data_IF_297564750884
#
_entry.id   IF_297564750884
#
_cell.length_a   1.000
_cell.length_b   1.000
_cell.length_c   1.000
_cell.angle_alpha   90.00
_cell.angle_beta   90.00
_cell.angle_gamma   90.00
#
_symmetry.space_group_name_H-M   'P 1'
#
loop_
_entity.id
_entity.type
_entity.pdbx_description
1 polymer ?
#
# COMPACT_ATOMS: atom_id res chain seq x y z
N UNK A 1 -63.66 1.19 -6.47
CA UNK A 1 -61.99 1.42 -6.66
C UNK A 1 -61.67 2.54 -5.81
N UNK A 2 -61.23 2.22 -4.33
CA UNK A 2 -60.28 2.83 -3.11
C UNK A 2 -59.04 2.57 -2.90
N UNK A 3 -59.03 3.72 -2.61
CA UNK A 3 -57.08 4.19 -2.46
C UNK A 3 -57.07 3.83 -0.79
N UNK A 4 -56.17 2.49 -0.93
CA UNK A 4 -55.65 2.72 0.37
C UNK A 4 -54.12 3.11 0.40
N UNK A 5 -54.32 4.49 1.57
CA UNK A 5 -52.61 5.40 2.02
C UNK A 5 -52.28 4.78 3.03
N UNK A 6 -50.85 3.92 2.64
CA UNK A 6 -49.86 3.15 4.07
C UNK A 6 -49.41 4.38 4.19
N UNK A 7 -49.68 5.41 5.36
CA UNK A 7 -49.10 6.26 6.30
C UNK A 7 -48.01 5.11 7.49
N UNK A 8 -46.57 4.93 7.00
CA UNK A 8 -45.62 4.26 7.62
C UNK A 8 -45.24 5.18 8.90
N UNK A 9 -45.09 5.14 10.46
CA UNK A 9 -45.02 5.50 11.50
C UNK A 9 -43.20 5.33 11.22
N UNK A 10 -42.59 6.63 11.18
CA UNK A 10 -40.65 7.19 11.24
C UNK A 10 -40.96 6.65 12.59
N UNK A 11 -39.65 5.77 13.32
CA UNK A 11 -39.12 5.71 14.56
C UNK A 11 -38.34 7.36 15.44
N UNK A 12 -38.83 7.13 16.47
CA UNK A 12 -38.33 8.58 17.56
C UNK A 12 -36.93 8.30 17.76
N UNK A 13 -36.10 9.25 17.40
CA UNK A 13 -34.76 9.55 17.85
C UNK A 13 -34.73 9.85 19.08
N UNK A 14 -33.93 9.15 19.60
CA UNK A 14 -33.94 9.27 21.51
C UNK A 14 -32.81 10.07 20.90
N UNK A 15 -32.62 11.91 21.34
CA UNK A 15 -31.49 12.57 21.75
C UNK A 15 -30.80 12.22 22.73
N UNK A 16 -29.80 12.07 23.46
CA UNK A 16 -29.35 12.03 24.41
C UNK A 16 -27.71 13.00 24.09
N UNK A 17 -28.33 13.65 25.57
CA UNK A 17 -27.62 14.84 25.63
C UNK A 17 -26.42 14.71 26.52
N UNK A 18 -25.50 14.77 25.62
CA UNK A 18 -23.61 14.33 26.46
C UNK A 18 -23.46 16.24 27.35
N UNK A 19 -22.53 15.87 28.00
CA UNK A 19 -22.12 17.22 28.87
C UNK A 19 -21.47 17.99 27.71
N UNK A 20 -21.34 19.51 28.23
CA UNK A 20 -20.45 20.58 27.16
C UNK A 20 -18.98 20.38 27.84
N UNK A 21 -18.31 20.03 26.67
CA UNK A 21 -16.67 20.43 26.52
C UNK A 21 -16.28 21.99 26.50
N UNK A 22 -15.43 21.72 27.77
CA UNK A 22 -14.60 23.21 27.98
C UNK A 22 -13.61 23.00 27.20
N UNK A 23 -13.46 24.34 26.14
CA UNK A 23 -12.27 24.42 25.16
C UNK A 23 -11.14 24.75 25.70
N UNK A 24 -10.15 23.54 25.69
CA UNK A 24 -8.78 23.43 25.74
C UNK A 24 -7.92 24.52 25.27
N UNK A 25 -7.61 25.50 25.70
CA UNK A 25 -6.43 26.50 25.47
C UNK A 25 -5.08 25.51 24.28
N UNK A 26 -5.29 26.16 23.23
CA UNK A 26 -4.84 25.66 22.30
C UNK A 26 -3.54 26.42 22.43
N UNK A 27 -2.30 26.34 23.16
CA UNK A 27 -1.26 26.96 22.70
C UNK A 27 -0.91 26.95 20.57
N UNK A 28 -1.15 27.68 20.41
CA UNK A 28 -0.76 28.33 18.94
C UNK A 28 0.56 28.33 19.00
N UNK A 29 1.08 26.92 18.33
CA UNK A 29 2.24 26.61 17.70
C UNK A 29 2.15 27.60 16.15
N UNK A 30 2.74 28.56 15.92
CA UNK A 30 3.07 29.36 14.82
C UNK A 30 3.14 27.74 14.05
N UNK A 31 2.95 27.93 12.29
CA UNK A 31 3.09 26.94 11.41
C UNK A 31 3.91 26.94 11.13
N UNK A 32 5.30 25.81 11.69
CA UNK A 32 6.73 25.55 10.73
C UNK A 32 6.45 25.53 9.21
N UNK A 33 7.25 26.95 8.74
CA UNK A 33 7.33 27.12 7.17
C UNK A 33 8.48 26.10 6.88
N UNK A 34 7.84 24.45 6.44
CA UNK A 34 8.68 23.32 5.48
C UNK A 34 9.08 24.27 4.43
N UNK A 35 10.16 24.22 3.92
CA UNK A 35 11.20 24.63 2.74
C UNK A 35 11.97 23.58 2.39
N UNK A 36 11.29 23.38 0.76
CA UNK A 36 12.39 22.32 -0.22
C UNK A 36 13.55 23.12 -0.39
N UNK A 37 14.55 21.65 0.35
CA UNK A 37 15.93 21.73 0.53
C UNK A 37 16.61 21.95 -1.09
N UNK A 38 15.81 21.54 -2.21
CA UNK A 38 16.28 21.62 -3.50
C UNK A 38 16.37 22.60 -4.15
N UNK A 39 14.77 23.43 -4.42
CA UNK A 39 14.56 24.60 -5.27
C UNK A 39 13.95 25.73 -4.10
N UNK A 40 13.71 25.78 -2.82
CA UNK A 40 13.86 26.98 -1.87
C UNK A 40 11.87 26.91 -1.93
N UNK A 41 11.61 25.97 -2.54
CA UNK A 41 9.74 26.62 -2.38
C UNK A 41 9.34 26.13 -1.37
N UNK A 42 8.23 27.00 -1.09
CA UNK A 42 7.37 26.59 0.23
C UNK A 42 6.43 26.14 -0.34
N UNK A 43 5.27 26.07 0.47
CA UNK A 43 3.77 26.39 0.69
C UNK A 43 3.19 27.65 -0.70
N UNK A 44 2.09 27.02 -1.48
CA UNK A 44 1.43 26.26 -1.31
C UNK A 44 2.08 25.00 -2.61
N UNK A 45 3.42 24.90 -2.63
CA UNK A 45 4.10 23.74 -3.77
C UNK A 45 4.90 22.64 -2.63
N UNK A 46 5.11 22.89 -1.48
CA UNK A 46 5.27 21.94 -0.28
C UNK A 46 4.29 21.47 0.04
N UNK A 47 3.62 20.06 -0.01
CA UNK A 47 2.85 20.05 1.02
C UNK A 47 3.44 17.73 1.34
N UNK A 48 2.64 18.06 2.65
CA UNK A 48 2.90 16.38 3.13
C UNK A 48 2.91 15.17 1.59
N UNK A 49 3.06 14.24 1.35
CA UNK A 49 2.68 13.09 0.24
C UNK A 49 1.33 12.65 0.96
N UNK A 50 0.99 12.40 1.96
CA UNK A 50 -0.47 12.33 2.18
C UNK A 50 -1.57 13.27 1.69
N UNK A 51 -0.97 14.95 1.52
CA UNK A 51 -2.28 15.76 1.27
C UNK A 51 -1.87 15.86 -0.54
N UNK A 52 -0.71 15.92 -0.55
CA UNK A 52 -0.54 15.82 -1.85
C UNK A 52 -0.63 14.32 -3.04
N UNK A 53 -1.21 13.51 -2.44
CA UNK A 53 -1.67 12.17 -3.16
C UNK A 53 -3.18 12.05 -2.74
N UNK A 54 -3.95 13.03 -2.15
CA UNK A 54 -5.51 12.91 -1.41
C UNK A 54 -5.69 14.32 -2.79
N UNK A 55 -4.85 15.08 -3.48
CA UNK A 55 -5.15 16.05 -4.72
C UNK A 55 -5.93 15.35 -5.31
N UNK A 56 -7.06 16.19 -5.98
CA UNK A 56 -8.19 15.74 -6.70
C UNK A 56 -7.27 15.41 -8.53
N UNK A 57 -6.18 16.54 -8.39
CA UNK A 57 -5.30 16.19 -9.30
C UNK A 57 -4.42 14.99 -9.42
N UNK A 58 -4.10 14.10 -8.58
CA UNK A 58 -2.98 13.39 -8.46
C UNK A 58 -3.41 12.34 -8.74
N UNK A 59 -4.99 11.15 -9.40
CA UNK A 59 -4.89 10.59 -10.16
C UNK A 59 -4.68 10.44 -11.57
N UNK A 60 -5.32 11.53 -11.76
CA UNK A 60 -4.64 12.21 -13.80
C UNK A 60 -3.09 12.46 -13.74
N UNK A 61 -2.70 12.53 -12.61
CA UNK A 61 -0.88 12.89 -12.88
C UNK A 61 -0.19 11.67 -12.80
N UNK A 62 -0.51 10.52 -12.13
CA UNK A 62 -0.08 9.50 -11.77
C UNK A 62 1.36 9.55 -10.76
N UNK A 63 0.81 10.67 -9.93
CA UNK A 63 1.36 11.01 -8.51
C UNK A 63 1.42 9.86 -7.53
N UNK A 64 -0.01 9.48 -7.58
CA UNK A 64 -0.34 8.45 -6.46
C UNK A 64 0.36 7.41 -6.19
N UNK A 65 0.12 6.95 -7.67
CA UNK A 65 1.17 5.53 -7.83
C UNK A 65 3.09 5.53 -8.29
N UNK A 66 3.23 6.50 -8.23
CA UNK A 66 4.71 7.33 -7.73
C UNK A 66 5.26 7.28 -6.49
N UNK A 67 4.26 8.06 -6.03
CA UNK A 67 4.18 8.04 -4.16
C UNK A 67 3.72 6.93 -3.25
N UNK A 68 3.16 5.49 -3.97
CA UNK A 68 2.68 4.23 -3.64
C UNK A 68 3.31 3.70 -2.36
N UNK A 69 2.73 3.85 -1.46
CA UNK A 69 3.27 3.47 -0.25
C UNK A 69 3.28 2.04 -0.11
N UNK A 70 2.03 0.87 -0.78
CA UNK A 70 3.03 -0.25 -0.96
C UNK A 70 2.23 -0.80 -1.94
N UNK A 71 2.96 -2.12 -2.74
CA UNK A 71 2.38 -2.40 -3.85
C UNK A 71 1.16 -2.87 -3.91
N UNK A 72 0.43 -2.86 -4.93
CA UNK A 72 -1.00 -3.10 -5.24
C UNK A 72 -1.38 -4.22 -5.02
N UNK A 73 -2.07 -4.64 -3.95
CA UNK A 73 -2.36 -6.25 -4.07
C UNK A 73 -3.85 -6.87 -4.51
N UNK A 74 -4.10 -7.51 -5.15
CA UNK A 74 -5.06 -8.52 -5.47
C UNK A 74 -6.02 -8.29 -4.36
N UNK A 75 -7.46 -7.73 -4.80
CA UNK A 75 -8.42 -7.46 -3.78
C UNK A 75 -8.82 -8.70 -3.50
N UNK A 76 -9.65 -9.65 -2.50
CA UNK A 76 -10.31 -10.86 -2.07
C UNK A 76 -11.24 -11.18 -2.87
N UNK A 77 -11.74 -9.93 -3.55
CA UNK A 77 -13.19 -10.70 -4.78
C UNK A 77 -12.11 -11.19 -6.31
N UNK A 78 -10.61 -10.71 -6.42
CA UNK A 78 -10.25 -11.15 -7.36
C UNK A 78 -9.57 -12.17 -7.31
N UNK A 79 -9.13 -12.87 -6.04
CA UNK A 79 -8.72 -14.15 -5.59
C UNK A 79 -9.91 -14.77 -5.71
N UNK A 80 -11.25 -14.31 -5.01
CA UNK A 80 -12.95 -15.25 -5.50
C UNK A 80 -13.00 -15.74 -6.69
N UNK A 81 -13.11 -14.64 -7.48
CA UNK A 81 -12.98 -14.41 -9.55
C UNK A 81 -12.11 -15.73 -10.20
N UNK A 82 -11.11 -16.01 -9.36
CA UNK A 82 -10.05 -16.73 -9.84
C UNK A 82 -10.30 -18.54 -9.70
N UNK A 83 -10.59 -18.09 -7.93
CA UNK A 83 -11.10 -19.71 -7.50
C UNK A 83 -12.22 -20.23 -8.32
N UNK A 84 -13.25 -19.11 -8.58
CA UNK A 84 -14.49 -19.78 -9.18
C UNK A 84 -14.12 -20.00 -10.45
N UNK A 85 -13.43 -19.63 -11.27
CA UNK A 85 -13.05 -19.74 -12.85
C UNK A 85 -12.46 -21.03 -12.69
N UNK A 86 -11.58 -21.49 -11.51
CA UNK A 86 -10.69 -22.78 -11.45
C UNK A 86 -11.71 -23.58 -10.80
N UNK A 87 -12.87 -23.71 -10.45
CA UNK A 87 -14.04 -24.33 -10.08
C UNK A 87 -14.64 -24.73 -11.52
N UNK A 88 -14.95 -24.16 -11.88
CA UNK A 88 -15.67 -23.98 -13.18
C UNK A 88 -14.86 -25.13 -14.13
N UNK A 89 -13.46 -24.64 -14.14
CA UNK A 89 -12.81 -25.26 -15.00
C UNK A 89 -12.54 -27.29 -14.76
N UNK A 90 -12.42 -27.23 -13.14
CA UNK A 90 -12.25 -28.10 -12.83
C UNK A 90 -13.57 -29.14 -12.89
N UNK A 91 -14.63 -28.52 -12.60
CA UNK A 91 -16.06 -28.97 -12.76
C UNK A 91 -16.20 -29.55 -14.29
N UNK A 92 -15.72 -29.20 -15.51
CA UNK A 92 -15.56 -29.38 -16.84
C UNK A 92 -14.76 -30.98 -16.93
N UNK A 93 -13.78 -31.06 -15.79
CA UNK A 93 -12.70 -31.85 -16.27
C UNK A 93 -13.55 -33.34 -15.48
N UNK A 94 -14.11 -33.33 -14.08
CA UNK A 94 -14.94 -34.23 -14.07
C UNK A 94 -16.31 -34.31 -14.45
N UNK A 95 -16.91 -33.27 -14.76
CA UNK A 95 -17.89 -33.76 -16.25
C UNK A 95 -17.47 -34.73 -17.16
N UNK A 96 -16.11 -34.79 -17.93
CA UNK A 96 -15.56 -35.45 -18.80
C UNK A 96 -15.42 -37.34 -18.29
N UNK A 97 -15.41 -36.92 -17.04
CA UNK A 97 -14.62 -38.03 -16.39
C UNK A 97 -15.84 -39.07 -15.77
N UNK A 98 -17.06 -38.09 -15.69
CA UNK A 98 -17.99 -38.80 -15.20
C UNK A 98 -19.19 -39.18 -16.54
N UNK A 99 -18.92 -38.82 -17.56
CA UNK A 99 -19.08 -39.54 -18.83
C UNK A 99 -18.52 -40.54 -19.44
N UNK A 100 -16.94 -40.36 -19.17
CA UNK A 100 -16.18 -41.20 -19.25
C UNK A 100 -17.18 -42.78 -18.39
N UNK A 101 -16.96 -42.85 -17.38
CA UNK A 101 -18.14 -44.02 -16.76
C UNK A 101 -19.02 -44.11 -17.35
N UNK A 102 -19.88 -43.59 -17.55
CA UNK A 102 -21.17 -44.10 -17.97
C UNK A 102 -21.30 -44.29 -19.05
N UNK A 103 -20.34 -44.26 -20.32
CA UNK A 103 -19.93 -44.87 -21.50
C UNK A 103 -18.91 -45.46 -21.88
N UNK A 104 -18.88 -46.22 -20.63
CA UNK A 104 -17.51 -47.31 -20.47
C UNK A 104 -16.32 -46.79 -21.29
N UNK A 105 -16.29 -46.02 -21.33
CA UNK A 105 -14.71 -45.46 -22.03
C UNK A 105 -13.37 -45.01 -20.69
N UNK A 106 -12.43 -45.85 -20.43
CA UNK A 106 -11.69 -45.39 -19.25
C UNK A 106 -10.55 -44.58 -19.80
N UNK A 107 -10.56 -44.28 -21.21
CA UNK A 107 -9.43 -42.96 -21.05
C UNK A 107 -10.37 -41.56 -20.87
N UNK A 108 -11.33 -41.57 -21.29
CA UNK A 108 -11.94 -40.10 -20.53
C UNK A 108 -12.10 -39.76 -18.95
N UNK A 109 -12.58 -41.10 -18.78
CA UNK A 109 -12.33 -41.08 -17.19
C UNK A 109 -10.91 -40.62 -16.38
N UNK A 110 -9.81 -41.34 -16.59
CA UNK A 110 -8.57 -41.32 -16.35
C UNK A 110 -8.27 -39.93 -16.79
N UNK A 111 -8.21 -39.80 -18.13
CA UNK A 111 -8.01 -38.35 -18.86
C UNK A 111 -8.81 -36.96 -18.02
N UNK A 112 -10.18 -37.45 -17.72
CA UNK A 112 -10.80 -35.98 -16.82
C UNK A 112 -10.64 -36.06 -14.91
N UNK A 113 -10.56 -37.33 -14.92
CA UNK A 113 -10.36 -36.98 -13.23
C UNK A 113 -8.64 -36.03 -13.32
N UNK A 114 -7.50 -36.83 -13.99
CA UNK A 114 -6.44 -36.42 -13.89
C UNK A 114 -6.50 -34.47 -14.57
N UNK A 115 -7.04 -34.21 -15.84
CA UNK A 115 -7.72 -33.03 -15.72
C UNK A 115 -8.06 -32.78 -14.74
N UNK A 116 -9.03 -32.56 -14.08
CA UNK A 116 -9.71 -31.59 -12.80
C UNK A 116 -8.76 -32.04 -11.58
N UNK A 117 -7.71 -32.98 -11.50
CA UNK A 117 -7.05 -32.57 -10.12
C UNK A 117 -6.23 -31.61 -10.28
N UNK A 118 -5.37 -31.90 -11.72
CA UNK A 118 -4.09 -30.90 -11.63
C UNK A 118 -4.82 -29.32 -11.73
N UNK A 119 -6.27 -28.72 -12.21
CA UNK A 119 -6.77 -27.48 -12.86
C UNK A 119 -6.90 -27.40 -10.64
N UNK A 120 -7.84 -28.43 -9.91
CA UNK A 120 -7.74 -27.96 -8.42
C UNK A 120 -6.65 -27.47 -7.88
N UNK A 121 -5.57 -28.28 -8.24
CA UNK A 121 -4.05 -27.91 -7.86
C UNK A 121 -3.64 -26.84 -7.48
N UNK A 122 -4.09 -26.14 -9.40
CA UNK A 122 -3.28 -25.39 -9.54
C UNK A 122 -3.95 -23.99 -9.10
N UNK A 123 -5.03 -24.10 -9.04
CA UNK A 123 -6.13 -22.60 -8.25
C UNK A 123 -5.71 -22.94 -6.90
N UNK A 124 -5.54 -23.85 -6.14
CA UNK A 124 -5.58 -23.88 -5.09
C UNK A 124 -4.12 -23.13 -4.33
N UNK A 125 -2.78 -23.33 -5.52
CA UNK A 125 -1.51 -23.13 -5.72
C UNK A 125 -1.73 -21.03 -6.03
N UNK A 126 -2.42 -21.17 -6.90
CA UNK A 126 -2.42 -19.30 -7.24
C UNK A 126 -3.23 -18.49 -5.66
N UNK A 127 -4.10 -19.22 -5.19
CA UNK A 127 -4.97 -18.56 -3.79
C UNK A 127 -4.02 -18.39 -3.10
N UNK A 128 -3.29 -19.43 -2.73
CA UNK A 128 -1.94 -19.74 -1.26
C UNK A 128 -0.95 -18.42 -2.09
N UNK A 129 -0.71 -18.22 -3.12
CA UNK A 129 0.28 -17.33 -3.84
C UNK A 129 -0.15 -16.20 -3.14
N UNK A 130 -1.23 -15.24 -3.78
CA UNK A 130 -2.18 -14.29 -3.52
C UNK A 130 -2.33 -14.09 -2.38
N UNK A 131 -2.27 -15.03 -1.26
CA UNK A 131 -2.70 -15.06 0.38
C UNK A 131 -1.09 -14.51 1.17
N UNK A 132 0.12 -15.26 0.77
CA UNK A 132 0.91 -15.20 0.87
C UNK A 132 1.57 -13.90 0.78
N UNK A 133 1.64 -13.30 -0.13
CA UNK A 133 1.30 -11.85 -1.16
C UNK A 133 0.69 -10.64 0.21
N UNK A 134 -0.53 -11.23 0.09
CA UNK A 134 -1.04 -10.44 0.93
C UNK A 134 -1.25 -10.09 2.35
N UNK A 135 -0.45 -11.27 2.92
CA UNK A 135 0.41 -11.52 4.48
C UNK A 135 1.39 -10.75 4.43
N UNK A 136 2.23 -10.44 3.58
CA UNK A 136 3.46 -9.62 3.07
C UNK A 136 3.50 -8.23 3.53
N UNK A 137 2.23 -7.59 2.26
CA UNK A 137 2.03 -6.52 2.54
C UNK A 137 1.34 -5.79 3.48
N UNK A 138 0.19 -6.94 4.53
CA UNK A 138 -0.20 -6.36 5.67
C UNK A 138 1.11 -6.11 6.75
N UNK A 139 2.40 -7.11 6.39
CA UNK A 139 3.16 -7.36 7.83
C UNK A 139 3.97 -6.10 7.83
N UNK A 140 4.17 -5.26 6.15
CA UNK A 140 5.41 -4.69 6.30
C UNK A 140 4.17 -2.89 6.04
N UNK A 141 3.11 -3.17 5.85
CA UNK A 141 2.15 -1.62 5.57
C UNK A 141 2.46 -0.93 6.79
N UNK A 142 2.62 -1.14 8.32
CA UNK A 142 2.77 -0.18 9.61
C UNK A 142 4.37 0.58 9.45
N UNK A 143 4.97 0.13 8.77
CA UNK A 143 6.80 0.14 8.25
C UNK A 143 6.59 1.43 7.38
N UNK A 144 5.76 1.21 6.23
CA UNK A 144 5.88 1.29 5.23
C UNK A 144 5.18 2.93 5.24
N UNK A 145 3.45 3.10 6.26
CA UNK A 145 3.06 4.02 6.78
C UNK A 145 4.07 5.14 7.59
N UNK A 146 4.98 4.51 8.36
CA UNK A 146 5.77 5.14 9.50
C UNK A 146 6.83 5.85 8.30
N UNK A 147 7.26 5.30 7.31
CA UNK A 147 8.24 6.31 6.67
C UNK A 147 7.68 7.44 5.62
N UNK A 148 6.64 6.58 5.05
CA UNK A 148 5.61 7.87 4.32
C UNK A 148 4.82 8.74 4.95
N UNK A 149 3.85 8.78 6.06
CA UNK A 149 3.67 9.72 6.35
C UNK A 149 4.03 11.08 6.68
N UNK A 150 4.99 11.46 7.51
CA UNK A 150 6.21 12.42 7.99
C UNK A 150 6.80 12.86 6.21
N UNK A 151 6.91 12.35 5.36
CA UNK A 151 7.25 12.66 3.74
C UNK A 151 6.46 14.13 3.50
N UNK A 152 7.37 14.65 2.97
CA UNK A 152 7.20 16.05 1.86
C UNK A 152 7.50 16.07 0.74
N UNK A 153 6.35 15.94 -0.57
CA UNK A 153 6.17 16.27 -1.91
C UNK A 153 6.39 17.63 -2.16
N UNK A 154 7.58 18.32 -3.16
CA UNK A 154 7.37 18.98 -3.67
C UNK A 154 7.24 19.53 -5.21
N UNK A 155 5.97 20.15 -5.28
CA UNK A 155 5.57 19.98 -6.83
C UNK A 155 6.31 21.18 -7.87
N UNK A 156 7.00 21.91 -7.89
CA UNK A 156 7.82 22.95 -8.16
C UNK A 156 9.37 22.02 -8.92
N UNK A 157 9.89 20.87 -8.26
CA UNK A 157 10.99 20.18 -8.43
C UNK A 157 10.69 19.06 -8.69
N UNK A 158 9.51 17.82 -8.35
CA UNK A 158 9.30 16.62 -8.12
C UNK A 158 9.71 15.85 -7.05
N UNK A 159 10.41 16.45 -6.46
CA UNK A 159 11.27 15.58 -5.19
C UNK A 159 10.50 15.36 -4.03
N UNK A 160 10.20 14.16 -3.55
CA UNK A 160 10.58 13.78 -1.69
C UNK A 160 11.62 14.29 -0.83
N UNK A 161 11.19 14.72 0.44
CA UNK A 161 12.18 15.06 1.42
C UNK A 161 11.34 14.79 2.61
N UNK A 162 12.23 14.42 3.77
CA UNK A 162 12.06 15.01 4.98
C UNK A 162 12.96 16.08 5.68
N UNK A 163 11.78 17.20 6.58
CA UNK A 163 11.55 18.00 6.44
C UNK A 163 13.02 17.85 7.77
N UNK A 164 13.11 17.53 8.85
CA UNK A 164 14.04 16.84 9.74
C UNK A 164 15.28 16.27 9.22
N UNK A 165 15.36 15.83 8.11
CA UNK A 165 16.44 14.90 7.30
C UNK A 165 16.51 13.84 7.74
N UNK A 166 15.52 13.26 8.78
CA UNK A 166 15.22 11.73 9.01
C UNK A 166 14.21 11.34 8.58
N UNK A 167 14.07 10.08 8.29
CA UNK A 167 15.01 8.88 8.28
C UNK A 167 16.01 9.18 6.96
N UNK A 168 15.55 9.93 5.99
CA UNK A 168 16.64 10.45 5.32
C UNK A 168 17.16 11.64 4.73
N UNK A 169 18.52 11.64 4.85
CA UNK A 169 19.29 13.08 4.14
C UNK A 169 18.44 13.30 2.98
N UNK A 170 18.48 14.64 2.92
CA UNK A 170 17.82 15.57 1.74
C UNK A 170 16.88 15.32 0.86
N UNK A 171 16.80 15.37 -0.39
CA UNK A 171 15.87 15.45 -1.49
C UNK A 171 15.91 14.44 -2.58
N UNK A 172 14.66 13.39 -2.38
CA UNK A 172 14.61 11.61 -3.53
C UNK A 172 14.10 12.28 -4.24
N UNK A 173 13.89 11.34 -5.46
CA UNK A 173 12.98 11.69 -6.55
C UNK A 173 11.98 11.16 -6.32
N UNK A 174 10.92 10.87 -6.88
CA UNK A 174 9.59 9.79 -6.77
C UNK A 174 9.33 8.49 -6.37
N UNK A 175 10.65 8.25 -7.55
CA UNK A 175 11.25 6.97 -7.85
C UNK A 175 11.69 6.11 -6.85
N UNK A 176 12.66 7.27 -6.33
CA UNK A 176 13.78 6.66 -5.29
C UNK A 176 13.09 6.78 -4.09
N UNK A 177 11.99 7.19 -3.64
CA UNK A 177 11.15 7.64 -2.17
C UNK A 177 10.45 6.37 -2.31
N UNK A 178 9.72 6.10 -3.75
CA UNK A 178 9.02 4.54 -3.38
C UNK A 178 10.28 3.59 -3.56
N UNK A 179 10.98 3.15 -3.91
CA UNK A 179 12.07 2.37 -4.12
C UNK A 179 12.42 2.27 -2.31
N UNK A 180 12.70 2.90 -1.94
CA UNK A 180 13.70 3.46 -0.37
C UNK A 180 11.95 2.74 0.37
N UNK A 181 10.96 3.27 0.48
CA UNK A 181 9.90 3.26 0.97
C UNK A 181 9.51 1.62 1.31
N UNK A 182 9.50 1.28 0.03
CA UNK A 182 9.31 -0.08 -0.08
C UNK A 182 10.40 -1.21 0.39
N UNK A 183 11.53 -0.95 0.16
CA UNK A 183 12.83 -2.28 0.88
C UNK A 183 12.55 -1.81 2.25
N UNK A 184 12.34 -0.51 2.76
CA UNK A 184 12.13 -0.88 4.26
C UNK A 184 11.24 -1.48 5.13
N UNK A 185 10.07 -1.36 4.24
CA UNK A 185 8.61 -2.46 4.93
C UNK A 185 8.97 -3.74 4.09
N UNK A 186 9.85 -4.50 3.72
CA UNK A 186 9.93 -5.74 2.78
C UNK A 186 9.61 -5.95 2.09
N UNK A 187 8.67 -5.39 0.68
CA UNK A 187 8.44 -5.39 -0.52
C UNK A 187 9.34 -5.65 -1.39
N UNK A 188 10.44 -6.18 -1.52
CA UNK A 188 11.67 -6.68 -2.22
C UNK A 188 11.20 -7.22 -3.37
N UNK A 189 10.38 -8.25 -3.00
CA UNK A 189 10.00 -8.79 -4.38
C UNK A 189 8.54 -8.14 -5.03
N UNK A 190 8.68 -7.58 -4.59
CA UNK A 190 7.50 -6.62 -5.58
C UNK A 190 7.99 -5.76 -5.97
N UNK A 191 9.31 -5.28 -6.22
CA UNK A 191 9.88 -4.64 -6.86
C UNK A 191 9.93 -4.70 -7.88
N UNK A 192 9.49 -4.04 -9.04
CA UNK A 192 9.31 -4.12 -10.40
C UNK A 192 11.36 -4.01 -10.84
N UNK A 193 11.00 -4.43 -12.35
CA UNK A 193 12.30 -4.58 -13.03
C UNK A 193 13.17 -3.27 -12.84
N UNK A 194 12.18 -2.14 -13.29
CA UNK A 194 12.66 -0.42 -13.67
C UNK A 194 12.61 0.11 -12.11
N UNK A 195 11.98 -0.15 -11.10
CA UNK A 195 12.49 0.24 -9.59
C UNK A 195 13.86 -0.39 -9.12
N UNK A 196 14.10 -1.90 -9.34
CA UNK A 196 15.45 -2.28 -8.65
C UNK A 196 16.13 -1.46 -9.67
N UNK A 197 16.22 -1.00 -10.92
CA UNK A 197 17.61 -0.53 -11.14
C UNK A 197 17.57 0.93 -10.98
N UNK A 198 16.53 1.86 -10.03
CA UNK A 198 16.64 3.00 -9.28
C UNK A 198 17.93 2.85 -8.23
N UNK A 199 18.91 3.55 -8.61
CA UNK A 199 20.27 3.78 -7.27
C UNK A 199 19.35 4.58 -6.10
N UNK A 200 19.45 4.34 -5.08
CA UNK A 200 19.22 5.54 -4.46
C UNK A 200 20.52 5.89 -4.38
N UNK A 201 20.47 7.24 -3.39
CA UNK A 201 21.71 8.17 -3.14
C UNK A 201 22.01 7.63 -1.54
N UNK A 202 23.69 7.39 -1.44
CA UNK A 202 24.22 7.40 -0.19
C UNK A 202 23.44 8.12 0.83
N UNK A 203 23.16 7.05 2.28
CA UNK A 203 23.04 7.90 2.80
C UNK A 203 24.17 7.74 3.97
N UNK A 204 24.11 9.64 3.84
CA UNK A 204 24.98 10.13 4.78
C UNK A 204 25.14 9.61 6.45
N UNK A 205 26.02 8.74 7.04
CA UNK A 205 25.56 8.31 8.16
C UNK A 205 25.38 9.37 9.16
N UNK A 206 24.21 9.03 9.68
CA UNK A 206 23.33 9.93 10.89
C UNK A 206 24.52 9.80 11.98
N UNK A 207 25.41 11.09 12.19
CA UNK A 207 26.57 11.43 12.62
C UNK A 207 27.87 10.76 13.09
N UNK A 208 28.62 10.80 11.96
CA UNK A 208 30.15 11.22 12.82
C UNK A 208 29.98 12.84 13.42
N UNK A 209 29.28 13.37 14.38
CA UNK A 209 29.68 14.31 14.62
C UNK A 209 31.08 14.43 14.76
N UNK A 210 31.17 16.19 15.20
CA UNK A 210 33.28 15.96 15.09
C UNK A 210 33.01 15.45 16.60
N UNK A 211 34.43 15.11 16.38
CA UNK A 211 34.68 14.00 17.38
C UNK A 211 35.46 15.61 18.48
N UNK A 212 35.12 15.54 19.75
CA UNK A 212 35.02 16.77 20.02
C UNK A 212 36.41 16.32 20.76
N UNK A 213 37.37 17.32 20.60
CA UNK A 213 39.25 17.19 20.75
C UNK A 213 39.50 16.47 21.97
N UNK A 214 39.94 15.15 21.53
CA UNK A 214 40.13 14.17 22.31
C UNK A 214 41.36 14.80 23.11
N UNK A 215 40.98 14.58 23.95
CA UNK A 215 41.59 14.95 25.28
C UNK A 215 43.26 14.03 24.99
N UNK A 216 44.49 14.39 24.91
CA UNK A 216 45.74 13.69 25.05
C UNK A 216 46.04 13.64 26.37
N UNK A 217 46.09 12.49 27.12
CA UNK A 217 46.73 11.48 27.57
C UNK A 217 48.02 12.15 28.16
N UNK A 218 48.06 13.49 29.27
CA UNK A 218 49.39 13.58 29.88
C UNK A 218 49.98 12.98 30.45
N UNK A 219 51.14 12.14 29.94
CA UNK A 219 52.20 11.56 30.52
C UNK A 219 53.48 12.67 31.62
N UNK A 220 53.24 12.72 32.90
CA UNK A 220 54.35 13.00 33.61
C UNK A 220 53.67 13.22 34.97
#
# INVERSE_FOLDING_TARGET
>A
MSTEKFEGAGPAERRVGGPAEAPAGGSGAAPVTVVCPRCGASEPSVRTVPDACAAPDSPRSGLSDRLAKAPGVPTALDSFTHFLEGMVLAGIGAGLAYSGVQNDKPLYTAGGTVLAALLFVGTLWVIRGESRERATVAAGKPRAEHLWQPAHYCASCESVFYPGGSPWPGPLTTDQFRKYVWTEAGFDQQIDERLSKVELPPRTPAGSGPSGPQGAPGHA
#
